data_IF_087895519037
#
_entry.id   IF_087895519037
#
_cell.length_a   1.000
_cell.length_b   1.000
_cell.length_c   1.000
_cell.angle_alpha   90.00
_cell.angle_beta   90.00
_cell.angle_gamma   90.00
#
_symmetry.space_group_name_H-M   'P 1'
#
loop_
_entity.id
_entity.type
_entity.pdbx_description
1 polymer ?
#
# COMPACT_ATOMS: atom_id res chain seq x y z
N UNK A 1 -4.95 -40.57 62.76
CA UNK A 1 -4.96 -40.79 61.20
C UNK A 1 -6.43 -40.84 60.74
N UNK A 2 -6.69 -39.80 60.01
CA UNK A 2 -7.96 -39.62 59.82
C UNK A 2 -9.16 -38.16 60.33
N UNK A 3 -8.83 -37.17 60.39
CA UNK A 3 -9.09 -35.95 59.59
C UNK A 3 -10.76 -35.57 60.06
N UNK A 4 -10.99 -34.44 61.00
CA UNK A 4 -11.84 -33.80 60.61
C UNK A 4 -12.96 -33.60 60.90
N UNK A 5 -13.82 -32.65 61.44
CA UNK A 5 -15.04 -31.52 61.16
C UNK A 5 -15.15 -30.91 62.85
N UNK A 6 -14.98 -29.50 62.46
CA UNK A 6 -15.73 -28.41 63.08
C UNK A 6 -15.81 -27.43 62.02
N UNK A 7 -17.12 -26.68 61.99
CA UNK A 7 -18.00 -25.69 60.89
C UNK A 7 -18.78 -24.95 62.82
N UNK A 8 -19.41 -23.87 62.48
CA UNK A 8 -19.68 -22.78 61.47
C UNK A 8 -19.74 -21.48 62.04
N UNK A 9 -20.04 -20.38 61.25
CA UNK A 9 -20.46 -19.22 61.64
C UNK A 9 -19.33 -17.77 61.95
N UNK A 10 -19.16 -16.69 60.70
CA UNK A 10 -20.39 -15.95 60.58
C UNK A 10 -19.90 -14.58 61.44
N UNK A 11 -19.21 -13.35 60.71
CA UNK A 11 -19.95 -11.82 60.62
C UNK A 11 -19.27 -10.83 60.16
N UNK A 12 -20.44 -10.34 59.45
CA UNK A 12 -20.19 -9.33 58.33
C UNK A 12 -19.74 -8.32 58.78
N UNK A 13 -18.91 -7.64 57.40
CA UNK A 13 -18.94 -6.08 57.80
C UNK A 13 -19.11 -5.80 56.34
N UNK A 14 -19.83 -4.61 56.25
CA UNK A 14 -20.29 -4.04 54.29
C UNK A 14 -19.40 -2.54 54.49
N UNK A 15 -18.32 -2.56 52.90
CA UNK A 15 -18.22 -0.98 53.18
C UNK A 15 -18.11 -0.88 51.64
N UNK A 16 -19.08 0.42 51.55
CA UNK A 16 -19.28 0.59 49.96
C UNK A 16 -17.57 1.68 49.21
N UNK A 17 -17.26 1.06 48.17
CA UNK A 17 -17.11 1.66 47.33
C UNK A 17 -17.21 2.21 46.06
N UNK A 18 -17.39 3.26 45.45
CA UNK A 18 -17.63 4.32 44.79
C UNK A 18 -17.00 4.28 43.17
N UNK A 19 -16.95 3.40 42.41
CA UNK A 19 -16.48 2.80 41.16
C UNK A 19 -17.12 4.39 40.30
N UNK A 20 -16.18 5.41 40.21
CA UNK A 20 -16.50 6.12 38.90
C UNK A 20 -16.45 5.74 37.35
N UNK A 21 -17.29 5.66 36.29
CA UNK A 21 -17.28 4.90 34.99
C UNK A 21 -16.96 6.33 34.23
N UNK A 22 -15.39 6.05 33.75
CA UNK A 22 -14.95 6.78 32.54
C UNK A 22 -15.92 6.47 31.26
N UNK A 23 -16.14 7.41 30.43
CA UNK A 23 -16.85 7.58 29.39
C UNK A 23 -15.92 6.73 27.92
N UNK A 24 -16.26 6.32 27.45
CA UNK A 24 -15.50 5.40 26.15
C UNK A 24 -16.25 6.29 24.98
N UNK A 25 -15.11 7.28 24.53
CA UNK A 25 -14.93 7.56 23.55
C UNK A 25 -14.81 7.00 22.24
N UNK A 26 -15.55 6.50 21.82
CA UNK A 26 -15.32 6.13 20.21
C UNK A 26 -15.34 7.50 19.58
N UNK A 27 -13.95 7.45 18.71
CA UNK A 27 -13.50 7.93 17.77
C UNK A 27 -13.83 7.80 16.43
N UNK A 28 -14.55 8.25 15.56
CA UNK A 28 -15.32 7.48 14.04
C UNK A 28 -13.78 7.21 13.42
N UNK A 29 -13.63 6.42 12.65
CA UNK A 29 -12.63 5.68 11.73
C UNK A 29 -13.05 7.03 10.49
N UNK A 30 -11.78 7.32 10.53
CA UNK A 30 -11.05 8.16 9.45
C UNK A 30 -10.66 7.09 8.18
N UNK A 31 -11.19 6.40 7.30
CA UNK A 31 -10.94 5.72 6.03
C UNK A 31 -9.70 6.68 5.66
N UNK A 32 -8.55 6.34 6.21
CA UNK A 32 -7.78 6.62 5.31
C UNK A 32 -7.20 5.06 4.58
N UNK A 33 -6.37 5.96 3.47
CA UNK A 33 -5.95 4.67 2.13
C UNK A 33 -4.60 3.95 3.19
N UNK A 34 -4.78 3.09 3.29
CA UNK A 34 -3.77 2.29 4.14
C UNK A 34 -2.93 2.15 3.61
N UNK A 35 -1.55 3.46 3.89
CA UNK A 35 -0.41 3.21 4.08
C UNK A 35 0.32 1.83 4.97
N UNK A 36 0.42 0.86 3.88
CA UNK A 36 1.04 -0.30 4.55
C UNK A 36 2.83 -0.15 4.66
N UNK A 37 2.77 0.32 5.74
CA UNK A 37 4.29 0.47 6.26
C UNK A 37 4.69 -1.11 6.68
N UNK A 38 5.31 -1.64 6.33
CA UNK A 38 5.91 -2.91 5.97
C UNK A 38 7.41 -2.94 6.21
N UNK A 39 8.20 -3.68 7.36
CA UNK A 39 9.73 -3.61 7.25
C UNK A 39 10.26 -2.54 7.05
N UNK A 40 9.62 -1.30 7.54
CA UNK A 40 9.95 -0.05 7.37
C UNK A 40 9.85 0.92 6.05
N UNK A 41 9.06 0.13 4.76
CA UNK A 41 8.86 0.80 3.73
C UNK A 41 7.38 0.57 3.57
N UNK A 42 7.01 1.89 2.95
CA UNK A 42 5.98 2.61 3.06
C UNK A 42 5.58 2.40 0.89
N UNK A 43 4.49 1.70 0.75
CA UNK A 43 3.74 1.91 -0.57
C UNK A 43 2.14 2.72 -0.78
N UNK A 44 2.11 3.83 -1.26
CA UNK A 44 1.12 4.52 -1.32
C UNK A 44 0.65 5.00 -3.16
N UNK A 45 -0.33 5.17 -3.29
CA UNK A 45 -0.94 5.27 -4.06
C UNK A 45 -1.10 4.69 -5.55
N UNK A 46 -1.23 2.90 -4.62
CA UNK A 46 -0.81 2.52 -6.07
C UNK A 46 -2.15 2.06 -6.35
N UNK A 47 -2.30 2.46 -8.04
CA UNK A 47 -3.23 2.09 -9.11
C UNK A 47 -1.85 1.52 -10.81
N UNK A 48 -3.12 1.11 -11.38
CA UNK A 48 -2.86 0.49 -12.46
C UNK A 48 -3.71 1.20 -13.70
N UNK A 49 -3.64 1.39 -14.97
CA UNK A 49 -4.19 1.50 -16.15
C UNK A 49 -5.48 0.52 -16.77
N UNK A 50 -6.49 0.36 -16.92
CA UNK A 50 -7.77 -0.36 -17.34
C UNK A 50 -6.67 -1.01 -18.88
N UNK A 51 -7.29 -2.38 -18.95
CA UNK A 51 -6.66 -3.20 -20.45
C UNK A 51 -7.32 -2.25 -20.78
N UNK A 52 -6.32 -2.46 -22.55
CA UNK A 52 -7.26 -2.15 -23.76
C UNK A 52 -8.02 -3.30 -24.25
N UNK A 53 -8.89 -3.06 -24.80
CA UNK A 53 -9.53 -4.21 -25.83
C UNK A 53 -8.40 -5.26 -26.24
N UNK A 54 -8.70 -6.64 -25.94
CA UNK A 54 -8.10 -7.83 -26.53
C UNK A 54 -6.09 -7.86 -25.67
N UNK A 55 -5.80 -7.09 -25.39
CA UNK A 55 -4.43 -6.61 -24.83
C UNK A 55 -4.83 -7.50 -23.60
N UNK A 56 -3.36 -8.40 -23.09
CA UNK A 56 -3.33 -9.18 -21.82
C UNK A 56 -2.51 -7.90 -20.95
N UNK A 57 -1.87 -7.13 -21.06
CA UNK A 57 -0.97 -6.39 -20.47
C UNK A 57 -1.41 -4.66 -19.73
N UNK A 58 -0.61 -4.46 -18.77
CA UNK A 58 -1.11 -3.28 -17.97
C UNK A 58 -0.10 -2.42 -17.44
N UNK A 59 0.33 -1.38 -17.06
CA UNK A 59 0.99 -1.08 -15.92
C UNK A 59 0.37 -0.44 -14.74
N UNK A 60 1.36 -0.65 -13.68
CA UNK A 60 1.45 -0.41 -11.98
C UNK A 60 1.93 0.65 -11.92
N UNK A 61 1.45 1.56 -10.92
CA UNK A 61 2.30 2.70 -10.76
C UNK A 61 1.45 3.17 -9.11
N UNK A 62 2.90 3.67 -8.25
CA UNK A 62 2.72 4.03 -6.64
C UNK A 62 3.63 5.14 -6.46
N UNK A 63 3.76 5.18 -4.91
CA UNK A 63 4.73 5.83 -5.01
C UNK A 63 5.52 4.85 -3.85
N UNK A 64 7.25 4.78 -3.54
CA UNK A 64 7.41 3.93 -2.56
C UNK A 64 8.56 4.50 -1.73
N UNK A 65 8.52 4.77 -0.41
CA UNK A 65 9.42 5.24 0.21
C UNK A 65 9.98 4.09 1.74
N UNK A 66 11.57 4.26 1.85
CA UNK A 66 12.01 3.56 3.24
C UNK A 66 12.06 4.60 4.47
N UNK A 67 11.37 4.68 5.47
CA UNK A 67 11.53 5.37 7.02
C UNK A 67 12.85 4.31 7.76
N UNK A 68 13.40 3.32 6.80
CA UNK A 68 14.48 2.75 7.25
C UNK A 68 15.65 3.26 6.76
N UNK A 69 16.51 2.07 6.61
CA UNK A 69 17.91 2.15 5.69
C UNK A 69 17.66 2.34 4.56
N UNK A 70 18.75 2.28 3.24
CA UNK A 70 18.57 1.83 1.86
C UNK A 70 18.02 0.79 1.49
N UNK A 71 17.30 0.48 0.56
CA UNK A 71 16.66 -0.71 0.07
C UNK A 71 16.54 -0.59 -1.18
N UNK A 72 15.99 -1.99 -2.14
CA UNK A 72 15.82 -2.00 -3.24
C UNK A 72 14.30 -2.70 -3.45
N UNK A 73 13.63 -1.98 -4.25
CA UNK A 73 12.49 -3.21 -5.04
C UNK A 73 13.16 -4.05 -6.21
N UNK A 74 12.93 -5.11 -6.21
CA UNK A 74 13.62 -6.23 -6.77
C UNK A 74 12.76 -6.97 -7.47
N UNK A 75 12.02 -6.99 -7.49
CA UNK A 75 10.35 -7.80 -7.90
C UNK A 75 9.08 -7.95 -7.88
N UNK A 76 7.81 -7.73 -8.58
CA UNK A 76 6.86 -7.98 -8.29
C UNK A 76 6.48 -9.30 -8.93
N UNK A 77 4.93 -9.31 -8.06
CA UNK A 77 4.02 -10.48 -8.25
C UNK A 77 2.88 -10.23 -8.67
N UNK A 78 1.79 -10.86 -9.13
CA UNK A 78 0.47 -10.77 -8.96
C UNK A 78 -0.20 -12.03 -9.20
N UNK A 79 -1.28 -12.22 -8.48
CA UNK A 79 -2.05 -13.67 -8.89
C UNK A 79 -2.49 -13.23 -10.32
N UNK A 80 -3.02 -12.56 -10.49
CA UNK A 80 -4.13 -12.22 -11.66
C UNK A 80 -2.86 -11.89 -13.19
N UNK A 81 -2.16 -12.42 -12.98
CA UNK A 81 -1.08 -12.10 -14.58
C UNK A 81 -0.16 -13.43 -14.21
N UNK A 82 0.57 -13.53 -15.40
CA UNK A 82 1.70 -14.39 -15.47
C UNK A 82 3.11 -14.26 -15.18
N UNK A 83 2.67 -12.89 -15.65
CA UNK A 83 4.30 -12.19 -15.50
C UNK A 83 4.23 -10.07 -14.75
N UNK A 84 5.22 -10.21 -13.79
CA UNK A 84 4.79 -8.47 -13.48
C UNK A 84 6.73 -8.43 -13.51
N UNK A 85 7.17 -7.21 -14.17
CA UNK A 85 8.40 -6.63 -14.70
C UNK A 85 8.39 -5.83 -13.89
N UNK A 86 9.42 -5.01 -13.68
CA UNK A 86 10.15 -3.46 -13.29
C UNK A 86 10.63 -3.09 -14.59
N UNK A 87 10.01 -1.74 -14.99
CA UNK A 87 10.36 -1.17 -16.46
C UNK A 87 10.59 0.22 -15.97
N UNK A 88 11.26 0.71 -16.74
CA UNK A 88 12.13 2.46 -16.87
C UNK A 88 11.55 2.36 -18.24
N UNK A 89 10.86 3.92 -18.27
CA UNK A 89 11.08 4.85 -19.41
C UNK A 89 12.49 5.63 -19.76
N UNK A 90 13.48 5.38 -20.80
CA UNK A 90 14.33 6.07 -20.76
C UNK A 90 14.18 7.14 -22.18
N UNK A 91 15.23 8.15 -22.39
CA UNK A 91 14.89 8.88 -23.79
C UNK A 91 16.69 8.52 -24.59
N UNK A 92 16.60 7.49 -25.60
CA UNK A 92 17.94 7.40 -25.90
C UNK A 92 17.78 7.92 -27.68
N UNK A 93 18.99 8.52 -27.90
CA UNK A 93 18.64 9.46 -29.49
C UNK A 93 17.20 10.07 -29.95
N UNK A 94 16.97 10.53 -29.02
CA UNK A 94 15.52 11.24 -29.11
C UNK A 94 14.89 10.18 -28.73
N UNK A 95 14.47 9.15 -28.93
CA UNK A 95 13.52 8.06 -29.00
C UNK A 95 13.07 7.39 -27.53
N UNK A 96 11.95 7.70 -27.11
CA UNK A 96 11.35 7.11 -26.07
C UNK A 96 10.80 5.72 -26.03
N UNK A 97 12.01 4.68 -25.40
CA UNK A 97 11.69 3.28 -25.12
C UNK A 97 11.52 2.94 -23.69
N UNK A 98 11.00 2.17 -23.36
CA UNK A 98 10.81 1.17 -22.04
C UNK A 98 11.57 -0.23 -21.98
N UNK A 99 12.37 -0.15 -21.13
CA UNK A 99 13.21 -0.90 -21.06
C UNK A 99 13.11 -1.56 -19.48
N UNK A 100 13.03 -3.12 -19.14
CA UNK A 100 13.09 -3.94 -18.03
C UNK A 100 14.43 -3.51 -17.47
N UNK A 101 14.03 -3.28 -16.57
CA UNK A 101 15.40 -3.49 -15.44
C UNK A 101 15.14 -4.03 -14.02
N UNK A 102 16.48 -4.61 -13.43
CA UNK A 102 16.37 -5.42 -12.45
C UNK A 102 16.20 -5.38 -11.01
N UNK A 103 16.46 -4.06 -10.81
CA UNK A 103 15.95 -2.88 -9.59
C UNK A 103 15.37 -1.73 -9.25
N UNK A 104 15.35 -1.60 -8.65
CA UNK A 104 14.41 -0.01 -8.28
C UNK A 104 15.32 0.45 -7.06
N UNK A 105 16.20 1.36 -7.10
CA UNK A 105 16.83 1.86 -5.67
C UNK A 105 15.80 2.97 -5.06
N UNK A 106 16.06 2.78 -3.81
CA UNK A 106 14.65 3.58 -2.71
C UNK A 106 16.35 3.89 -1.39
N UNK A 107 16.39 5.06 -1.28
CA UNK A 107 17.15 6.08 -0.43
C UNK A 107 16.04 6.10 0.45
N UNK A 108 16.52 6.48 2.18
CA UNK A 108 16.00 6.81 2.69
C UNK A 108 15.29 8.42 2.69
N UNK A 109 13.99 8.18 2.89
CA UNK A 109 13.19 9.17 3.23
C UNK A 109 13.57 10.14 1.74
N UNK A 110 13.39 9.62 0.85
CA UNK A 110 13.83 9.93 -0.50
C UNK A 110 12.36 9.08 -1.49
N UNK A 111 11.29 9.61 -1.61
CA UNK A 111 10.37 8.97 -1.77
C UNK A 111 10.19 9.05 -3.65
N UNK A 112 10.46 7.29 -4.31
CA UNK A 112 10.08 7.39 -5.19
C UNK A 112 9.32 7.13 -5.91
N UNK A 113 9.01 8.01 -7.24
CA UNK A 113 7.95 7.61 -8.07
C UNK A 113 8.03 6.95 -9.01
N UNK A 114 6.92 5.67 -8.99
CA UNK A 114 6.24 4.91 -10.28
C UNK A 114 4.67 5.59 -10.98
N UNK A 115 5.59 6.04 -11.77
CA UNK A 115 4.73 7.03 -13.17
C UNK A 115 4.46 6.66 -14.15
N UNK A 116 3.51 6.88 -15.32
CA UNK A 116 3.77 6.92 -16.76
C UNK A 116 5.05 7.79 -17.33
N UNK A 117 5.75 7.66 -18.15
CA UNK A 117 7.33 8.03 -18.46
C UNK A 117 7.80 8.15 -17.54
N UNK A 118 7.72 7.12 -16.76
CA UNK A 118 9.23 6.93 -15.60
C UNK A 118 9.17 5.16 -15.32
N UNK A 119 9.60 5.08 -14.34
CA UNK A 119 9.75 3.67 -13.49
C UNK A 119 7.87 2.75 -13.33
N UNK A 120 7.56 1.96 -13.80
CA UNK A 120 6.54 1.42 -13.31
C UNK A 120 6.54 -0.01 -13.64
N UNK A 121 5.24 -0.71 -12.65
CA UNK A 121 5.27 -1.93 -12.93
C UNK A 121 4.78 -2.74 -14.50
N UNK A 122 5.04 -3.71 -15.28
CA UNK A 122 4.66 -3.96 -16.70
C UNK A 122 3.93 -4.79 -16.28
N UNK A 123 2.75 -5.55 -16.65
CA UNK A 123 2.47 -6.63 -16.07
C UNK A 123 1.79 -7.39 -17.23
N UNK A 124 2.03 -8.35 -17.64
CA UNK A 124 1.64 -9.08 -18.60
C UNK A 124 1.25 -10.75 -18.55
N UNK A 125 -0.02 -10.89 -19.42
CA UNK A 125 -0.48 -12.18 -19.42
C UNK A 125 -1.63 -12.25 -18.28
N UNK A 126 -2.17 -11.03 -18.49
CA UNK A 126 -3.66 -11.18 -17.19
C UNK A 126 -4.64 -11.88 -17.37
N UNK A 127 -5.13 -12.79 -16.74
CA UNK A 127 -6.05 -13.90 -16.86
C UNK A 127 -7.36 -13.22 -17.06
N UNK A 128 -7.25 -12.38 -16.86
CA UNK A 128 -8.74 -11.34 -17.27
C UNK A 128 -8.67 -9.86 -17.62
N UNK A 129 -9.79 -9.17 -18.38
CA UNK A 129 -9.44 -8.05 -18.15
C UNK A 129 -9.20 -7.06 -16.75
N UNK A 130 -8.81 -6.10 -16.77
CA UNK A 130 -9.00 -4.82 -16.06
C UNK A 130 -9.68 -3.82 -15.62
N UNK A 131 -10.98 -3.36 -15.25
CA UNK A 131 -11.94 -2.46 -15.94
C UNK A 131 -12.22 -1.90 -14.91
N UNK A 132 -12.18 0.05 -15.00
CA UNK A 132 -12.30 1.11 -14.06
C UNK A 132 -13.08 0.33 -13.39
N UNK A 133 -12.24 0.46 -12.34
CA UNK A 133 -13.02 0.30 -10.40
C UNK A 133 -12.75 -0.82 -9.90
N UNK A 134 -12.69 -1.76 -10.87
CA UNK A 134 -11.52 -2.94 -10.41
C UNK A 134 -10.50 -3.21 -9.32
N UNK A 135 -10.23 -3.90 -8.50
CA UNK A 135 -8.92 -3.67 -7.60
C UNK A 135 -8.29 -5.11 -7.55
N UNK A 136 -6.93 -5.22 -7.51
CA UNK A 136 -6.47 -6.58 -7.46
C UNK A 136 -5.26 -6.27 -6.57
N UNK A 137 -4.29 -7.57 -5.69
CA UNK A 137 -3.15 -7.18 -5.09
C UNK A 137 -1.78 -7.79 -6.07
N UNK A 138 -0.69 -6.70 -5.86
CA UNK A 138 0.13 -6.83 -6.42
C UNK A 138 1.37 -6.96 -5.21
N UNK A 139 1.50 -7.80 -5.00
CA UNK A 139 3.16 -7.57 -4.33
C UNK A 139 4.50 -7.36 -4.26
N UNK A 140 5.46 -6.69 -3.75
CA UNK A 140 6.29 -5.91 -3.85
C UNK A 140 7.38 -6.31 -3.67
N UNK A 141 8.44 -7.32 -4.10
CA UNK A 141 9.42 -7.92 -3.23
C UNK A 141 10.69 -6.94 -3.43
N UNK A 142 10.94 -6.49 -1.91
CA UNK A 142 12.27 -5.52 -1.70
C UNK A 142 13.26 -6.57 -1.17
N UNK A 143 14.34 -5.98 -1.23
CA UNK A 143 16.08 -7.03 -0.90
C UNK A 143 16.07 -7.06 0.40
N UNK A 144 15.69 -5.39 1.38
CA UNK A 144 15.64 -5.86 2.83
C UNK A 144 14.53 -5.65 3.55
N UNK A 145 13.53 -5.09 3.06
CA UNK A 145 11.82 -5.27 3.40
C UNK A 145 11.07 -6.21 3.09
N UNK A 146 11.73 -7.22 2.29
CA UNK A 146 10.94 -8.41 1.80
C UNK A 146 9.50 -8.02 1.19
N UNK A 147 9.13 -9.03 1.30
CA UNK A 147 7.45 -8.53 0.80
C UNK A 147 6.39 -7.86 0.98
N UNK A 148 6.02 -6.58 0.70
CA UNK A 148 5.06 -5.44 0.70
C UNK A 148 3.69 -6.21 -0.23
N UNK A 149 2.52 -6.57 -0.16
CA UNK A 149 1.48 -6.44 -1.05
C UNK A 149 0.09 -5.46 -0.84
N UNK A 150 0.46 -4.50 -1.86
CA UNK A 150 -0.55 -3.67 -1.89
C UNK A 150 -1.64 -3.81 -2.94
N UNK A 151 -2.77 -3.34 -2.67
CA UNK A 151 -3.92 -3.25 -2.99
C UNK A 151 -3.88 -2.03 -4.32
N UNK A 152 -4.25 -2.84 -5.62
CA UNK A 152 -3.91 -1.73 -7.50
C UNK A 152 -5.33 -1.07 -7.48
N UNK A 153 -5.52 -0.03 -6.99
CA UNK A 153 -6.86 -0.07 -7.89
C UNK A 153 -7.07 0.37 -9.59
N UNK A 154 -7.88 0.00 -10.15
CA UNK A 154 -8.10 -0.08 -11.73
C UNK A 154 -8.56 1.07 -12.24
N UNK A 155 -7.68 2.28 -12.82
CA UNK A 155 -8.41 4.06 -13.06
C UNK A 155 -7.17 3.93 -14.12
N UNK A 156 -8.59 5.18 -15.08
CA UNK A 156 -8.12 5.61 -16.77
C UNK A 156 -6.61 6.70 -16.30
N UNK A 157 -7.04 7.42 -14.88
CA UNK A 157 -5.65 8.34 -14.37
C UNK A 157 -5.19 8.05 -12.84
N UNK A 158 -4.46 8.63 -12.29
CA UNK A 158 -4.08 8.54 -11.21
C UNK A 158 -5.14 9.61 -10.24
N UNK A 159 -6.22 9.33 -9.44
CA UNK A 159 -6.76 9.66 -8.87
C UNK A 159 -5.59 10.99 -8.10
N UNK A 160 -5.83 12.03 -8.74
CA UNK A 160 -4.78 13.04 -8.15
C UNK A 160 -6.13 13.74 -7.14
N UNK A 161 -5.62 13.15 -5.84
CA UNK A 161 -5.63 13.65 -4.43
C UNK A 161 -5.88 15.55 -4.54
N UNK A 162 -6.79 15.74 -4.18
CA UNK A 162 -7.15 17.12 -4.28
C UNK A 162 -6.81 17.99 -3.29
N UNK A 163 -5.22 18.32 -3.90
CA UNK A 163 -4.81 19.34 -3.44
C UNK A 163 -5.10 20.60 -4.35
N UNK A 164 -6.69 21.78 -3.52
CA UNK A 164 -6.72 22.86 -4.08
C UNK A 164 -5.84 23.54 -4.77
N UNK A 165 -4.78 23.75 -5.63
CA UNK A 165 -4.51 25.01 -6.05
C UNK A 165 -5.43 26.08 -7.03
N UNK A 166 -5.41 26.73 -6.26
CA UNK A 166 -6.36 28.13 -6.98
C UNK A 166 -5.34 28.66 -8.20
N UNK A 167 -5.69 28.26 -8.98
CA UNK A 167 -4.89 28.82 -10.20
C UNK A 167 -5.32 30.42 -10.57
N UNK A 168 -4.54 31.12 -10.23
CA UNK A 168 -4.87 32.86 -10.00
C UNK A 168 -4.98 32.82 -11.93
N UNK A 169 -5.64 33.77 -12.07
CA UNK A 169 -5.76 33.88 -13.48
C UNK A 169 -4.45 34.89 -14.17
N UNK A 170 -4.01 34.26 -14.82
CA UNK A 170 -2.77 35.38 -15.91
C UNK A 170 -3.43 35.85 -16.66
N UNK A 171 -4.15 37.95 -16.48
CA UNK A 171 -4.95 38.18 -18.44
C UNK A 171 -3.64 38.73 -18.76
N UNK A 172 -3.38 38.39 -19.64
CA UNK A 172 -2.78 39.10 -20.67
C UNK A 172 -3.59 39.98 -21.83
#
# INVERSE_FOLDING_TARGET
>A
MKTKTNRPLAALFAAVLTFSLPALVQAHDAKTHDATAQHGIAVTGAWARPTIAKMRISAAYFQAVTTGGEDKLIAAKTANADKAELHQHIMENGIAKMRPVDSVAIAPGTPVVFQPGGYHVMIMGLKGPLNEGDSFPLTLTFEKAGDVTVNVMVMKKAAQGHGNMDHGTHKH
#
